data_IF_969918971599
#
_entry.id   IF_969918971599
#
_cell.length_a   1.000
_cell.length_b   1.000
_cell.length_c   1.000
_cell.angle_alpha   90.00
_cell.angle_beta   90.00
_cell.angle_gamma   90.00
#
_symmetry.space_group_name_H-M   'P 1'
#
loop_
_entity.id
_entity.type
_entity.pdbx_description
1 polymer ?
#
# COMPACT_ATOMS: atom_id res chain seq x y z
N UNK A 1 8.39 7.34 -10.13
CA UNK A 1 9.57 8.25 -9.70
C UNK A 1 10.20 9.11 -10.25
N UNK A 2 10.54 8.84 -11.95
CA UNK A 2 11.53 9.42 -12.75
C UNK A 2 11.42 10.36 -13.65
N UNK A 3 9.82 11.03 -13.15
CA UNK A 3 9.94 12.07 -13.66
C UNK A 3 10.44 13.16 -12.59
N UNK A 4 9.50 13.09 -11.44
CA UNK A 4 10.48 13.46 -10.22
C UNK A 4 11.67 13.57 -10.10
N UNK A 5 12.14 12.49 -10.06
CA UNK A 5 13.91 12.68 -10.05
C UNK A 5 14.65 12.94 -11.28
N UNK A 6 13.58 13.25 -12.28
CA UNK A 6 14.58 14.43 -13.43
C UNK A 6 14.33 15.89 -13.05
N UNK A 7 13.47 16.19 -11.45
CA UNK A 7 13.31 17.76 -11.67
C UNK A 7 11.68 18.30 -12.32
N UNK A 8 10.97 17.18 -12.79
CA UNK A 8 9.97 17.30 -13.33
C UNK A 8 8.82 17.16 -12.57
N UNK A 9 8.11 18.17 -11.80
CA UNK A 9 6.88 18.35 -11.03
C UNK A 9 6.97 17.45 -9.52
N UNK A 10 5.63 17.33 -9.03
CA UNK A 10 6.05 16.57 -8.09
C UNK A 10 4.61 15.71 -7.95
N UNK A 11 4.87 14.47 -6.93
CA UNK A 11 3.53 13.44 -6.79
C UNK A 11 3.61 12.97 -5.18
N UNK A 12 2.26 12.63 -5.52
CA UNK A 12 1.72 12.23 -4.10
C UNK A 12 1.55 10.95 -3.77
N UNK A 13 2.07 10.13 -3.04
CA UNK A 13 2.39 8.93 -3.04
C UNK A 13 1.75 8.08 -1.53
N UNK A 14 1.26 7.12 -1.51
CA UNK A 14 1.23 6.60 -0.02
C UNK A 14 2.32 6.13 0.65
N UNK A 15 2.11 5.46 1.90
CA UNK A 15 3.90 5.07 2.57
C UNK A 15 5.23 4.07 2.13
N UNK A 16 3.79 3.04 1.42
CA UNK A 16 4.27 2.03 0.45
C UNK A 16 5.93 2.32 -0.43
N UNK A 17 5.60 3.42 -1.08
CA UNK A 17 6.52 3.71 -1.95
C UNK A 17 8.00 3.99 -1.32
N UNK A 18 8.43 4.20 0.18
CA UNK A 18 9.52 4.43 0.84
C UNK A 18 10.25 3.16 0.44
N UNK A 19 9.53 2.24 0.55
CA UNK A 19 10.74 0.76 -0.16
C UNK A 19 11.44 0.52 -0.95
N UNK A 20 11.81 1.43 -1.89
CA UNK A 20 12.48 1.52 -3.04
C UNK A 20 13.28 2.94 -2.73
N UNK A 21 14.33 3.22 -2.96
CA UNK A 21 15.70 4.31 -3.50
C UNK A 21 15.18 4.67 -5.04
N UNK A 22 14.69 5.89 -4.94
CA UNK A 22 14.63 6.79 -6.31
C UNK A 22 15.65 8.46 -6.26
N UNK A 23 16.87 7.97 -7.11
CA UNK A 23 17.72 8.98 -7.32
C UNK A 23 17.18 10.39 -7.32
N UNK A 24 17.87 11.16 -6.77
CA UNK A 24 17.35 12.58 -6.06
C UNK A 24 15.92 12.83 -5.83
N UNK A 25 15.11 12.01 -5.56
CA UNK A 25 13.90 11.87 -4.74
C UNK A 25 13.67 12.04 -3.53
N UNK A 26 13.13 13.40 -3.04
CA UNK A 26 12.47 13.36 -1.28
C UNK A 26 11.39 12.86 -1.10
N UNK A 27 11.03 12.28 -0.20
CA UNK A 27 9.80 11.70 0.34
C UNK A 27 10.10 13.10 1.49
N UNK A 28 8.78 13.70 1.19
CA UNK A 28 7.95 14.64 2.73
C UNK A 28 6.83 13.78 2.39
N UNK A 29 6.70 14.37 4.18
CA UNK A 29 5.11 13.79 4.96
C UNK A 29 4.15 14.93 4.34
N UNK A 30 2.97 14.26 4.31
CA UNK A 30 2.28 15.06 3.86
C UNK A 30 0.48 14.79 5.35
N UNK A 31 0.27 15.37 5.94
CA UNK A 31 -0.76 15.09 7.24
C UNK A 31 -0.33 14.61 7.59
N UNK A 32 -1.15 14.51 9.28
CA UNK A 32 -1.07 13.68 10.06
C UNK A 32 -0.54 12.14 10.44
N UNK A 33 0.57 11.77 11.12
CA UNK A 33 0.83 10.38 11.40
C UNK A 33 -0.03 9.09 11.21
N UNK A 34 -1.52 9.87 11.59
CA UNK A 34 -2.54 8.61 11.66
C UNK A 34 -3.53 8.83 10.38
N UNK A 35 -3.23 9.18 9.28
CA UNK A 35 -3.56 9.68 8.06
C UNK A 35 -3.47 8.71 6.98
N UNK A 36 -4.58 7.41 7.06
CA UNK A 36 -4.38 6.32 6.02
C UNK A 36 -4.82 6.28 4.69
N UNK A 37 -4.30 6.00 3.72
CA UNK A 37 -4.94 5.81 2.28
C UNK A 37 -5.80 4.52 2.66
N UNK A 38 -6.83 4.35 2.61
CA UNK A 38 -7.37 3.09 2.37
C UNK A 38 -7.38 2.31 0.93
N UNK A 39 -7.43 0.82 1.38
CA UNK A 39 -7.11 0.46 -0.12
C UNK A 39 -7.79 -1.05 0.02
N UNK A 40 -8.26 -1.66 -1.00
CA UNK A 40 -9.44 -2.75 -1.10
C UNK A 40 -8.98 -3.68 -2.26
N UNK A 41 -9.15 -5.22 -1.73
CA UNK A 41 -8.98 -6.36 -2.83
C UNK A 41 -10.21 -6.53 -3.15
N UNK A 42 -11.03 -6.67 -4.66
CA UNK A 42 -12.56 -7.13 -4.86
C UNK A 42 -12.22 -8.05 -5.38
N UNK A 43 -13.26 -8.87 -5.61
CA UNK A 43 -13.82 -10.23 -6.01
C UNK A 43 -15.34 -10.12 -6.56
N UNK A 44 -15.82 -11.26 -7.54
CA UNK A 44 -16.74 -11.44 -7.70
C UNK A 44 -17.87 -12.10 -7.00
N UNK A 45 -18.83 -11.95 -6.11
CA UNK A 45 -19.67 -12.52 -4.85
C UNK A 45 -19.92 -14.48 -4.75
N UNK A 46 -19.60 -14.82 -6.50
CA UNK A 46 -19.40 -15.77 -6.80
C UNK A 46 -18.04 -16.47 -6.62
N UNK A 47 -17.52 -16.27 -6.27
CA UNK A 47 -16.05 -16.84 -6.54
C UNK A 47 -15.73 -17.71 -5.41
N UNK A 48 -15.79 -18.58 -5.75
CA UNK A 48 -15.62 -20.09 -4.98
C UNK A 48 -14.07 -20.62 -5.12
N UNK A 49 -13.17 -19.72 -5.48
CA UNK A 49 -11.25 -20.15 -6.21
C UNK A 49 -10.89 -20.54 -4.64
N UNK A 50 -10.43 -21.52 -4.08
CA UNK A 50 -10.27 -22.38 -2.80
C UNK A 50 -8.61 -21.50 -2.51
N UNK A 51 -7.86 -20.67 -3.80
CA UNK A 51 -6.72 -20.19 -3.93
C UNK A 51 -7.34 -18.78 -3.43
N UNK A 52 -8.25 -18.02 -3.43
CA UNK A 52 -8.81 -16.93 -2.71
C UNK A 52 -8.78 -17.10 -1.21
N UNK A 53 -10.23 -18.56 -0.80
CA UNK A 53 -9.86 -18.57 0.44
C UNK A 53 -8.79 -18.75 1.47
N UNK A 54 -7.94 -19.33 0.51
CA UNK A 54 -6.37 -19.73 1.48
C UNK A 54 -5.66 -18.05 1.51
N UNK A 55 -5.82 -17.20 0.51
CA UNK A 55 -5.10 -15.66 0.37
C UNK A 55 -5.99 -15.07 1.25
N UNK A 56 -7.46 -14.63 1.34
CA UNK A 56 -7.95 -14.06 2.61
C UNK A 56 -7.62 -14.74 3.78
N UNK A 57 -7.28 -15.97 3.62
CA UNK A 57 -7.18 -16.29 5.78
C UNK A 57 -5.62 -15.71 5.69
N UNK A 58 -4.91 -15.96 4.97
CA UNK A 58 -3.35 -15.56 5.46
C UNK A 58 -2.94 -14.01 5.38
N UNK A 59 -3.84 -13.48 4.30
CA UNK A 59 -4.03 -11.82 4.74
C UNK A 59 -4.49 -11.57 6.18
N UNK A 60 -5.82 -12.43 6.68
CA UNK A 60 -6.10 -11.91 8.13
C UNK A 60 -4.92 -12.41 9.16
N UNK A 61 -4.44 -13.46 8.98
CA UNK A 61 -3.05 -13.63 9.76
C UNK A 61 -2.16 -12.65 9.83
N UNK A 62 -1.65 -12.09 8.82
CA UNK A 62 -0.33 -11.51 8.55
C UNK A 62 -1.11 -9.94 9.05
N UNK A 63 -2.36 -9.16 8.77
CA UNK A 63 -2.69 -7.95 9.29
C UNK A 63 -3.22 -8.48 10.90
N UNK A 64 -3.42 -9.51 11.50
CA UNK A 64 -3.38 -9.89 12.75
C UNK A 64 -1.39 -9.68 13.34
N UNK A 65 -0.82 -9.97 12.90
CA UNK A 65 0.77 -9.77 13.22
C UNK A 65 1.52 -8.58 13.11
N UNK A 66 0.88 -7.95 12.11
CA UNK A 66 1.59 -6.24 12.27
C UNK A 66 0.34 -5.35 13.18
N UNK A 67 -0.53 -5.81 13.26
CA UNK A 67 -1.48 -4.45 14.16
C UNK A 67 -2.23 -4.08 13.54
N UNK A 68 -2.07 -4.73 12.53
CA UNK A 68 -3.29 -3.83 11.59
C UNK A 68 -5.22 -4.08 11.58
N UNK A 69 -4.73 -5.23 12.37
CA UNK A 69 -6.48 -5.62 12.59
C UNK A 69 -6.34 -6.13 14.30
N UNK A 70 -7.07 -4.93 14.82
CA UNK A 70 -7.53 -5.41 16.39
C UNK A 70 -8.57 -6.79 16.01
#
# INVERSE_FOLDING_TARGET
>A
MNLVGLGVGISLVADHWRGVHYPNVAFVPIGEVDETVPFSITWRPENDNPALRRFLSLARIEAKRSGALF
#
